data_IF_276027707692
#
_entry.id   IF_276027707692
#
_cell.length_a   1.000
_cell.length_b   1.000
_cell.length_c   1.000
_cell.angle_alpha   90.00
_cell.angle_beta   90.00
_cell.angle_gamma   90.00
#
_symmetry.space_group_name_H-M   'P 1'
#
loop_
_entity.id
_entity.type
_entity.pdbx_description
1 polymer ?
#
# COMPACT_ATOMS: atom_id res chain seq x y z
N UNK A 1 -16.37 21.25 34.80
CA UNK A 1 -16.54 22.33 34.10
C UNK A 1 -15.50 22.33 33.39
N UNK A 2 -16.52 21.96 31.98
CA UNK A 2 -15.28 21.68 30.63
C UNK A 2 -16.36 21.74 29.87
N UNK A 3 -16.60 23.05 29.53
CA UNK A 3 -17.70 23.79 28.24
C UNK A 3 -16.98 25.16 28.05
N UNK A 4 -16.07 25.00 27.13
CA UNK A 4 -15.62 26.59 26.12
C UNK A 4 -14.62 26.02 25.30
N UNK A 5 -14.54 24.75 24.63
CA UNK A 5 -13.75 24.57 23.65
C UNK A 5 -14.66 24.41 22.02
N UNK A 6 -15.81 24.21 22.18
CA UNK A 6 -16.29 23.64 21.07
C UNK A 6 -17.50 25.11 19.95
N UNK A 7 -17.63 26.35 20.75
CA UNK A 7 -17.83 27.98 20.63
C UNK A 7 -16.78 28.31 19.58
N UNK A 8 -15.65 28.24 19.64
CA UNK A 8 -14.97 29.10 19.35
C UNK A 8 -14.17 28.65 17.78
N UNK A 9 -14.75 27.39 17.25
CA UNK A 9 -14.38 26.51 16.05
C UNK A 9 -15.71 27.16 14.79
N UNK A 10 -16.52 27.24 15.72
CA UNK A 10 -18.07 28.07 14.55
C UNK A 10 -18.11 29.25 14.01
N UNK A 11 -17.06 30.06 15.04
CA UNK A 11 -16.98 31.59 14.51
C UNK A 11 -16.05 32.28 14.02
N UNK A 12 -15.21 31.38 13.69
CA UNK A 12 -14.20 31.85 12.31
C UNK A 12 -15.02 31.56 10.93
N UNK A 13 -15.40 30.69 10.67
CA UNK A 13 -15.78 29.52 9.21
C UNK A 13 -17.32 30.76 9.02
N UNK A 14 -17.39 31.45 9.42
CA UNK A 14 -18.69 32.74 9.23
C UNK A 14 -18.68 34.44 8.46
N UNK A 15 -16.80 34.45 8.32
CA UNK A 15 -16.89 35.64 7.71
C UNK A 15 -15.90 35.46 6.50
N UNK A 16 -16.70 35.32 5.57
CA UNK A 16 -16.63 35.30 3.89
C UNK A 16 -16.05 37.10 4.12
N UNK A 17 -14.87 37.21 3.33
CA UNK A 17 -13.76 38.19 2.78
C UNK A 17 -14.75 38.66 1.33
N UNK A 18 -15.63 39.51 1.58
CA UNK A 18 -15.99 39.94 0.01
C UNK A 18 -14.24 39.88 -1.24
N UNK A 19 -13.87 39.00 -1.78
CA UNK A 19 -13.17 39.13 -2.48
C UNK A 19 -13.56 39.90 -3.65
N UNK A 20 -13.07 41.39 -3.93
CA UNK A 20 -13.19 41.96 -5.06
C UNK A 20 -12.94 41.17 -6.50
N UNK A 21 -13.64 40.89 -7.69
CA UNK A 21 -13.30 40.38 -8.53
C UNK A 21 -12.49 41.20 -9.77
N UNK A 22 -11.67 40.92 -9.51
CA UNK A 22 -10.46 41.60 -10.72
C UNK A 22 -11.23 41.05 -12.18
N UNK A 23 -11.26 41.45 -13.28
CA UNK A 23 -11.40 40.68 -14.57
C UNK A 23 -10.44 40.38 -14.88
N UNK A 24 -10.47 39.12 -14.87
CA UNK A 24 -9.39 37.97 -15.64
C UNK A 24 -9.21 38.06 -16.79
N UNK A 25 -8.27 38.51 -17.41
CA UNK A 25 -8.19 38.59 -19.24
C UNK A 25 -8.20 36.97 -19.53
N UNK A 26 -8.52 36.48 -20.22
CA UNK A 26 -9.05 35.19 -20.84
C UNK A 26 -7.73 34.54 -21.01
N UNK A 27 -7.74 33.35 -20.10
CA UNK A 27 -6.24 33.07 -20.16
C UNK A 27 -6.28 32.09 -21.12
N UNK A 28 -5.81 32.02 -22.39
CA UNK A 28 -5.40 31.13 -23.26
C UNK A 28 -5.35 29.27 -22.94
N UNK A 29 -6.37 28.68 -23.42
CA UNK A 29 -6.31 27.82 -22.85
C UNK A 29 -5.39 26.36 -22.79
N UNK A 30 -4.80 26.53 -21.38
CA UNK A 30 -3.52 25.31 -21.80
C UNK A 30 -3.81 24.23 -22.17
N UNK A 31 -3.15 23.75 -22.82
CA UNK A 31 -3.39 21.79 -23.43
C UNK A 31 -3.90 21.08 -22.53
N UNK A 32 -5.39 20.37 -22.30
CA UNK A 32 -6.01 19.58 -21.72
C UNK A 32 -4.79 18.45 -21.27
N UNK A 33 -3.98 18.74 -20.56
CA UNK A 33 -3.27 17.35 -19.86
C UNK A 33 -4.03 16.14 -20.34
N UNK A 34 -3.50 15.26 -21.08
CA UNK A 34 -4.46 14.46 -21.12
C UNK A 34 -4.60 13.86 -20.10
N UNK A 35 -5.87 12.87 -19.24
CA UNK A 35 -6.54 13.04 -18.12
C UNK A 35 -6.18 11.52 -18.13
N UNK A 36 -5.13 11.21 -17.51
CA UNK A 36 -4.26 9.93 -16.75
C UNK A 36 -5.78 9.06 -16.75
N UNK A 37 -6.03 8.14 -18.02
CA UNK A 37 -7.03 6.92 -17.37
C UNK A 37 -6.45 5.97 -16.96
N UNK A 38 -6.65 5.70 -15.46
CA UNK A 38 -5.90 4.59 -14.70
C UNK A 38 -6.97 3.26 -14.76
N UNK A 39 -6.05 1.93 -15.16
CA UNK A 39 -6.82 0.55 -15.68
C UNK A 39 -7.83 0.44 -14.08
N UNK A 40 -9.21 0.15 -14.59
CA UNK A 40 -9.61 -0.25 -13.52
C UNK A 40 -10.29 0.25 -12.30
N UNK A 41 -10.11 -0.36 -11.34
CA UNK A 41 -10.98 0.43 -9.90
C UNK A 41 -10.07 0.09 -8.92
N UNK A 42 -9.70 1.18 -8.43
CA UNK A 42 -9.26 1.47 -6.91
C UNK A 42 -9.81 1.27 -5.68
N UNK A 43 -9.78 0.03 -4.45
CA UNK A 43 -10.16 0.80 -3.16
C UNK A 43 -9.34 0.93 -2.22
N UNK A 44 -9.84 2.02 -1.41
CA UNK A 44 -8.97 3.06 -0.29
C UNK A 44 -10.04 3.19 0.55
N UNK A 45 -9.41 3.40 2.15
CA UNK A 45 -10.06 3.34 3.11
C UNK A 45 -9.74 5.16 3.40
N UNK A 46 -10.43 5.86 3.80
CA UNK A 46 -10.46 7.21 4.57
C UNK A 46 -12.05 7.33 5.62
N UNK A 47 -11.32 8.00 6.80
CA UNK A 47 -12.10 8.49 8.01
C UNK A 47 -13.38 7.05 8.63
N UNK A 48 -12.74 5.64 8.05
CA UNK A 48 -13.58 4.81 8.80
C UNK A 48 -14.47 4.19 7.41
N UNK A 49 -14.87 4.63 6.02
CA UNK A 49 -15.46 4.28 5.52
C UNK A 49 -14.45 3.39 4.32
N UNK A 50 -14.97 2.67 3.47
CA UNK A 50 -14.50 2.24 2.35
C UNK A 50 -15.03 3.06 0.63
N UNK A 51 -14.00 3.80 -0.31
CA UNK A 51 -14.14 3.97 -1.37
C UNK A 51 -13.81 3.23 -2.52
N UNK A 52 -14.08 3.32 -3.47
CA UNK A 52 -14.00 2.91 -4.62
C UNK A 52 -13.21 4.27 -5.50
N UNK A 53 -12.28 4.37 -6.39
CA UNK A 53 -11.71 5.51 -6.98
C UNK A 53 -11.77 4.47 -8.83
N UNK A 54 -12.61 5.36 -10.12
CA UNK A 54 -12.80 4.95 -11.07
C UNK A 54 -13.03 6.19 -11.90
N UNK A 55 -12.59 6.01 -13.21
CA UNK A 55 -12.45 7.15 -13.86
C UNK A 55 -12.38 8.50 -13.72
N UNK A 56 -11.76 8.32 -12.76
CA UNK A 56 -11.27 10.49 -11.78
C UNK A 56 -12.76 10.29 -10.92
N UNK A 57 -13.27 9.01 -10.31
CA UNK A 57 -14.25 9.74 -9.75
C UNK A 57 -14.59 8.37 -7.93
N UNK A 58 -14.60 9.20 -7.28
CA UNK A 58 -15.11 8.78 -6.24
C UNK A 58 -16.29 8.26 -5.31
N UNK A 59 -16.70 6.89 -4.89
CA UNK A 59 -17.91 6.34 -4.75
C UNK A 59 -17.57 5.72 -3.25
N UNK A 60 -18.10 6.25 -2.18
CA UNK A 60 -18.43 5.90 -1.19
C UNK A 60 -18.99 3.94 -1.08
N UNK A 61 -18.92 3.06 -0.94
CA UNK A 61 -18.71 1.73 -0.55
C UNK A 61 -19.78 1.65 0.79
N UNK A 62 -19.85 1.92 2.15
CA UNK A 62 -19.57 1.98 3.05
C UNK A 62 -19.79 3.33 3.84
N UNK A 63 -20.57 2.84 5.01
CA UNK A 63 -20.62 4.16 5.97
C UNK A 63 -19.59 3.96 6.65
N UNK A 64 -19.13 5.47 7.44
CA UNK A 64 -18.25 5.65 8.34
C UNK A 64 -18.08 5.22 9.67
N UNK A 65 -17.92 3.69 9.40
CA UNK A 65 -18.28 3.14 10.61
C UNK A 65 -16.85 1.76 10.58
N UNK A 66 -15.82 2.64 11.18
CA UNK A 66 -14.15 1.66 11.25
C UNK A 66 -13.60 0.70 9.92
N UNK A 67 -14.30 0.96 8.98
CA UNK A 67 -13.89 0.01 7.83
C UNK A 67 -12.77 0.43 7.22
N UNK A 68 -11.55 -0.40 7.21
CA UNK A 68 -10.20 -0.57 6.78
C UNK A 68 -9.67 -1.41 6.16
N UNK A 69 -9.03 -0.88 5.50
CA UNK A 69 -7.65 -2.82 4.61
C UNK A 69 -8.37 -3.40 3.63
N UNK A 70 -9.18 -2.62 2.95
CA UNK A 70 -9.39 -3.45 1.55
C UNK A 70 -8.90 -5.13 1.12
N UNK A 71 -8.68 -5.71 0.78
CA UNK A 71 -8.16 -6.36 -0.45
C UNK A 71 -9.24 -7.46 -1.41
N UNK A 72 -8.74 -7.23 -2.47
CA UNK A 72 -9.20 -8.23 -3.79
C UNK A 72 -9.21 -9.31 -3.22
N UNK A 73 -10.86 -10.15 -3.70
CA UNK A 73 -10.41 -11.58 -3.59
C UNK A 73 -9.69 -11.93 -5.19
N UNK A 74 -8.92 -13.04 -5.27
CA UNK A 74 -8.27 -13.20 -6.43
C UNK A 74 -8.37 -13.35 -7.72
N UNK A 75 -9.86 -13.46 -8.20
CA UNK A 75 -11.22 -13.38 -9.29
C UNK A 75 -11.57 -11.45 -9.24
N UNK A 76 -11.33 -11.06 -8.30
CA UNK A 76 -11.73 -9.67 -8.57
C UNK A 76 -13.23 -9.55 -8.06
N UNK A 77 -14.17 -10.43 -7.69
CA UNK A 77 -15.62 -10.47 -7.63
C UNK A 77 -16.15 -10.06 -6.48
N UNK A 78 -15.30 -10.10 -5.28
CA UNK A 78 -15.14 -9.37 -3.67
C UNK A 78 -13.97 -8.59 -3.10
N UNK A 79 -14.55 -8.44 -1.74
CA UNK A 79 -13.52 -7.84 -1.10
C UNK A 79 -13.56 -8.35 -0.14
N UNK A 80 -12.26 -8.51 0.73
CA UNK A 80 -12.52 -8.81 1.91
C UNK A 80 -11.93 -7.34 2.50
N UNK A 81 -12.51 -6.95 4.18
CA UNK A 81 -12.05 -5.97 4.44
C UNK A 81 -12.06 -5.83 6.02
N UNK A 82 -11.54 -5.06 6.65
CA UNK A 82 -11.63 -5.22 8.28
C UNK A 82 -12.35 -3.61 8.55
N UNK A 83 -13.18 -4.68 9.61
CA UNK A 83 -14.27 -3.86 10.39
C UNK A 83 -13.68 -3.47 11.94
N UNK A 84 -13.09 -2.72 11.94
CA UNK A 84 -12.83 -1.60 13.42
C UNK A 84 -14.09 -1.51 14.35
N UNK A 85 -13.90 -2.01 15.95
CA UNK A 85 -14.78 -2.07 16.83
C UNK A 85 -13.77 -1.45 17.70
N UNK A 86 -14.61 -1.24 19.06
CA UNK A 86 -13.84 -0.21 20.05
C UNK A 86 -12.73 -1.11 21.03
N UNK A 87 -12.79 -2.24 20.89
CA UNK A 87 -11.82 -3.71 21.70
C UNK A 87 -11.61 -4.55 20.84
N UNK A 88 -12.12 -4.56 19.12
CA UNK A 88 -11.84 -5.74 18.94
C UNK A 88 -11.73 -5.48 17.34
N UNK A 89 -11.19 -6.03 16.18
CA UNK A 89 -12.07 -6.45 14.87
C UNK A 89 -11.78 -7.39 14.03
N UNK A 90 -12.81 -7.39 12.78
CA UNK A 90 -13.57 -8.76 12.22
C UNK A 90 -12.86 -8.11 11.24
N UNK A 91 -13.00 -9.38 10.26
CA UNK A 91 -12.76 -9.27 8.97
C UNK A 91 -14.18 -9.76 8.28
N UNK A 92 -14.42 -9.06 7.26
CA UNK A 92 -15.56 -9.39 6.55
C UNK A 92 -15.38 -9.69 5.12
N UNK A 93 -16.26 -10.00 3.97
CA UNK A 93 -16.62 -10.20 3.23
C UNK A 93 -17.53 -9.36 2.11
N UNK A 94 -16.94 -8.52 1.52
CA UNK A 94 -17.91 -7.87 0.84
C UNK A 94 -17.79 -7.85 -0.83
N UNK A 95 -19.41 -7.51 -1.86
CA UNK A 95 -19.04 -7.58 -2.63
C UNK A 95 -18.32 -6.37 -2.96
N UNK A 96 -17.88 -5.66 -4.87
CA UNK A 96 -17.33 -4.79 -5.21
C UNK A 96 -17.97 -3.51 -5.02
N UNK A 97 -19.53 -3.08 -4.83
CA UNK A 97 -20.17 -2.13 -4.28
C UNK A 97 -20.34 -2.04 -2.85
N UNK A 98 -19.76 -2.93 -2.16
CA UNK A 98 -19.69 -2.68 -0.11
C UNK A 98 -20.63 -3.14 0.64
N UNK A 99 -21.63 -3.89 -0.03
CA UNK A 99 -22.76 -4.61 0.50
C UNK A 99 -21.82 -5.91 1.54
N UNK A 100 -22.50 -6.41 2.51
CA UNK A 100 -21.71 -7.08 3.65
C UNK A 100 -22.33 -8.79 3.04
N UNK A 101 -21.43 -9.65 2.70
CA UNK A 101 -21.85 -11.13 2.23
C UNK A 101 -21.82 -11.73 3.54
N UNK A 102 -20.77 -11.65 4.04
CA UNK A 102 -20.29 -12.92 5.48
C UNK A 102 -19.57 -11.93 5.98
N UNK A 103 -19.25 -12.63 7.43
CA UNK A 103 -18.52 -12.00 8.46
C UNK A 103 -17.16 -13.46 8.22
N UNK A 104 -16.34 -12.77 8.63
CA UNK A 104 -15.32 -14.33 8.28
C UNK A 104 -14.69 -14.54 9.36
N UNK A 105 -14.24 -13.59 10.58
CA UNK A 105 -14.18 -13.68 11.86
C UNK A 105 -14.83 -13.40 12.91
N UNK A 106 -15.28 -13.72 14.30
CA UNK A 106 -15.92 -13.39 15.21
C UNK A 106 -14.93 -13.05 16.43
N UNK A 107 -14.38 -11.88 16.61
CA UNK A 107 -13.33 -11.87 17.75
C UNK A 107 -14.03 -10.88 19.14
N UNK A 108 -15.65 -10.43 18.86
CA UNK A 108 -16.40 -10.14 20.06
C UNK A 108 -16.27 -10.73 21.02
N UNK A 109 -15.91 -10.89 22.56
CA UNK A 109 -16.41 -11.34 23.57
C UNK A 109 -18.02 -11.72 23.68
N UNK A 110 -18.34 -12.54 23.84
CA UNK A 110 -19.93 -12.90 23.84
C UNK A 110 -20.57 -12.49 25.13
N UNK A 111 -19.32 -12.76 26.42
CA UNK A 111 -20.56 -12.75 27.64
C UNK A 111 -19.43 -11.83 28.45
N UNK A 112 -18.26 -11.34 28.52
CA UNK A 112 -17.60 -10.33 29.41
C UNK A 112 -17.58 -9.50 29.47
N UNK A 113 -17.31 -8.47 30.68
CA UNK A 113 -17.31 -7.27 31.25
C UNK A 113 -16.23 -6.33 30.27
N UNK A 114 -16.33 -5.09 29.72
CA UNK A 114 -15.73 -4.38 28.43
C UNK A 114 -13.97 -4.32 29.37
N UNK A 115 -13.84 -4.64 30.40
CA UNK A 115 -12.44 -4.70 31.28
C UNK A 115 -11.66 -5.81 30.93
N UNK A 116 -12.13 -6.83 30.52
CA UNK A 116 -11.71 -8.45 29.86
C UNK A 116 -11.01 -7.73 28.84
N UNK A 117 -10.31 -7.29 28.37
CA UNK A 117 -9.59 -7.27 26.99
C UNK A 117 -8.87 -8.16 26.83
N UNK A 118 -8.56 -9.56 27.33
CA UNK A 118 -7.98 -10.72 26.63
C UNK A 118 -8.99 -11.63 26.36
N UNK A 119 -10.47 -11.38 26.35
CA UNK A 119 -11.54 -11.97 25.71
C UNK A 119 -11.72 -11.51 23.90
N UNK A 120 -11.03 -10.23 23.96
CA UNK A 120 -11.13 -9.75 22.66
C UNK A 120 -10.11 -9.73 21.78
N UNK A 121 -9.98 -10.01 20.23
CA UNK A 121 -8.94 -10.31 19.43
C UNK A 121 -9.36 -9.63 18.31
N UNK A 122 -8.28 -8.62 17.71
CA UNK A 122 -7.97 -8.07 16.52
C UNK A 122 -6.90 -8.67 15.10
N UNK A 123 -8.01 -8.86 13.83
CA UNK A 123 -7.81 -9.26 12.78
C UNK A 123 -7.79 -8.22 11.83
N UNK A 124 -6.18 -7.89 11.23
CA UNK A 124 -6.15 -6.79 10.71
C UNK A 124 -5.15 -7.69 8.67
N UNK A 125 -4.81 -6.46 8.24
CA UNK A 125 -4.41 -7.04 6.59
C UNK A 125 -5.00 -8.30 6.27
N UNK A 126 -6.28 -8.59 6.06
CA UNK A 126 -6.80 -9.85 5.30
C UNK A 126 -6.47 -9.94 3.89
N UNK A 127 -6.09 -10.77 3.37
CA UNK A 127 -5.58 -11.30 2.15
C UNK A 127 -6.32 -12.92 1.97
N UNK A 128 -7.12 -13.19 0.59
CA UNK A 128 -7.34 -14.70 0.52
C UNK A 128 -6.46 -14.88 -0.42
N UNK A 129 -6.36 -16.91 0.04
CA UNK A 129 -4.90 -16.97 -0.99
C UNK A 129 -5.73 -17.27 -2.48
N UNK A 130 -4.76 -17.67 -3.03
CA UNK A 130 -4.64 -17.47 -4.65
C UNK A 130 -5.76 -18.54 -5.12
N UNK A 131 -6.45 -19.50 -4.58
CA UNK A 131 -7.17 -20.34 -4.28
C UNK A 131 -8.12 -20.19 -3.66
N UNK A 132 -8.82 -18.75 -3.50
CA UNK A 132 -9.70 -18.44 -2.24
C UNK A 132 -10.29 -19.18 -0.89
N UNK A 133 -9.32 -20.61 -1.07
CA UNK A 133 -9.44 -21.52 0.25
C UNK A 133 -9.55 -21.21 1.61
N UNK A 134 -8.63 -19.65 1.48
CA UNK A 134 -7.91 -19.44 2.93
C UNK A 134 -7.86 -18.09 3.14
N UNK A 135 -8.41 -17.69 4.08
CA UNK A 135 -7.98 -16.13 4.42
C UNK A 135 -6.90 -16.23 5.60
N UNK A 136 -5.97 -15.30 4.94
CA UNK A 136 -4.75 -15.18 5.83
C UNK A 136 -4.76 -13.56 6.34
N UNK A 137 -4.01 -12.85 7.50
CA UNK A 137 -4.48 -12.01 8.58
C UNK A 137 -3.30 -12.05 9.45
N UNK A 138 -3.79 -10.75 9.97
CA UNK A 138 -2.40 -10.65 11.24
C UNK A 138 -3.26 -10.63 12.36
N UNK A 139 -3.47 -11.58 13.03
CA UNK A 139 -3.92 -11.89 13.82
C UNK A 139 -3.37 -11.70 15.39
N UNK A 140 -3.83 -11.15 16.40
CA UNK A 140 -3.36 -11.27 18.12
C UNK A 140 -3.34 -12.66 18.84
N UNK A 141 -4.23 -13.66 18.04
CA UNK A 141 -4.10 -15.34 18.52
C UNK A 141 -4.61 -15.30 19.72
N UNK A 142 -4.52 -16.46 20.16
CA UNK A 142 -5.04 -16.33 21.75
C UNK A 142 -3.54 -16.09 22.80
N UNK A 143 -4.64 -14.91 23.74
CA UNK A 143 -3.55 -14.51 24.75
C UNK A 143 -3.35 -15.26 25.81
N UNK A 144 -2.12 -15.14 25.70
CA UNK A 144 -1.82 -16.31 27.29
C UNK A 144 -2.63 -15.99 28.33
N UNK A 145 -3.40 -16.45 28.80
CA UNK A 145 -3.89 -16.35 30.09
C UNK A 145 -3.03 -16.49 31.15
N UNK A 146 -3.27 -15.33 32.21
CA UNK A 146 -2.34 -15.05 33.36
C UNK A 146 -1.16 -13.96 33.63
N UNK A 147 -0.80 -13.19 32.85
CA UNK A 147 0.22 -12.10 32.83
C UNK A 147 -0.87 -10.78 33.17
N UNK A 148 -1.20 -10.20 33.73
CA UNK A 148 -1.85 -9.28 34.07
C UNK A 148 -1.67 -8.24 32.85
N UNK A 149 -0.56 -7.60 31.96
CA UNK A 149 -0.36 -7.10 30.61
C UNK A 149 -0.58 -7.89 29.59
N UNK A 150 -1.12 -7.42 29.10
CA UNK A 150 -1.09 -8.23 27.26
C UNK A 150 -0.46 -7.43 26.60
N UNK A 151 0.32 -7.90 26.34
CA UNK A 151 1.45 -8.19 25.11
C UNK A 151 1.01 -8.62 23.56
N UNK A 152 0.38 -8.00 22.61
CA UNK A 152 -0.70 -7.84 21.47
C UNK A 152 0.55 -7.73 20.54
N UNK A 153 1.50 -9.05 20.30
CA UNK A 153 2.07 -9.27 19.34
C UNK A 153 1.33 -9.95 18.19
N UNK A 154 0.98 -9.34 16.80
CA UNK A 154 0.41 -9.88 16.03
C UNK A 154 1.55 -11.32 15.07
N UNK A 155 0.35 -12.45 15.19
CA UNK A 155 1.22 -13.81 13.73
C UNK A 155 0.60 -13.62 12.78
N UNK A 156 1.47 -13.72 12.15
CA UNK A 156 0.36 -14.22 10.71
C UNK A 156 -0.40 -15.46 10.66
N UNK A 157 -1.47 -15.52 10.90
CA UNK A 157 -2.42 -16.41 10.85
C UNK A 157 -3.44 -17.06 9.34
N UNK A 158 -3.64 -17.91 9.56
CA UNK A 158 -4.15 -18.77 7.97
C UNK A 158 -5.49 -19.30 8.49
N UNK A 159 -6.87 -19.35 8.19
CA UNK A 159 -8.16 -19.91 8.58
C UNK A 159 -8.56 -20.32 7.11
N UNK A 160 -9.10 -21.87 7.28
CA UNK A 160 -9.88 -21.38 5.49
C UNK A 160 -11.29 -21.25 5.89
N UNK A 161 -11.35 -20.77 4.58
CA UNK A 161 -12.64 -19.64 4.72
C UNK A 161 -14.16 -20.82 4.80
N UNK A 162 -15.01 -19.93 5.76
CA UNK A 162 -16.17 -20.60 6.15
C UNK A 162 -15.95 -21.49 7.48
N UNK A 163 -14.09 -21.41 7.86
CA UNK A 163 -13.93 -21.66 9.43
C UNK A 163 -13.98 -20.71 10.25
N UNK A 164 -13.38 -21.60 11.45
CA UNK A 164 -13.27 -20.83 12.59
C UNK A 164 -11.82 -20.40 13.02
N UNK A 165 -11.75 -19.41 13.67
CA UNK A 165 -10.32 -19.28 13.74
C UNK A 165 -9.56 -20.32 14.33
N UNK A 166 -10.26 -20.81 15.42
CA UNK A 166 -9.82 -22.68 15.96
C UNK A 166 -9.22 -23.57 15.11
N UNK A 167 -9.72 -23.41 13.77
CA UNK A 167 -9.50 -24.28 12.58
C UNK A 167 -8.03 -23.54 11.72
N UNK A 168 -7.69 -22.38 12.08
CA UNK A 168 -6.30 -22.08 11.88
C UNK A 168 -5.18 -22.31 12.53
N UNK A 169 -4.32 -21.54 12.06
CA UNK A 169 -3.03 -22.31 12.80
C UNK A 169 -2.25 -20.56 12.41
N UNK A 170 -1.13 -20.43 13.67
CA UNK A 170 -0.18 -19.54 13.65
C UNK A 170 0.76 -20.12 12.08
N UNK A 171 1.39 -19.07 11.56
CA UNK A 171 2.37 -19.48 10.48
C UNK A 171 3.70 -18.87 10.80
N UNK A 172 3.91 -17.56 11.82
CA UNK A 172 4.63 -17.49 12.04
C UNK A 172 4.67 -17.38 13.79
N UNK A 173 6.19 -17.21 14.08
CA UNK A 173 6.30 -16.84 15.66
C UNK A 173 6.94 -15.43 16.04
N UNK A 174 6.23 -14.44 16.38
CA UNK A 174 6.54 -13.14 16.18
C UNK A 174 7.68 -12.83 17.68
N UNK A 175 8.22 -11.45 17.32
CA UNK A 175 9.01 -11.21 18.53
C UNK A 175 8.42 -10.59 19.65
N UNK A 176 8.84 -10.69 21.08
CA UNK A 176 7.39 -10.19 21.96
C UNK A 176 8.05 -7.98 21.94
N UNK A 177 7.00 -8.24 22.43
CA UNK A 177 6.76 -6.47 22.75
C UNK A 177 6.65 -5.70 21.24
N UNK A 178 7.10 -5.98 20.06
CA UNK A 178 7.15 -5.62 18.88
C UNK A 178 5.91 -5.10 17.94
N UNK A 179 4.84 -5.44 18.21
CA UNK A 179 3.76 -5.79 17.69
C UNK A 179 3.85 -6.60 16.79
N UNK A 180 4.07 -7.57 16.42
CA UNK A 180 4.41 -8.91 15.78
C UNK A 180 4.73 -9.13 14.39
N UNK A 181 4.03 -9.67 13.76
CA UNK A 181 4.30 -10.65 12.44
C UNK A 181 3.01 -9.83 11.48
N UNK A 182 3.32 -9.16 10.62
CA UNK A 182 2.12 -8.40 9.45
C UNK A 182 2.01 -7.84 8.68
N UNK A 183 1.04 -7.72 7.91
CA UNK A 183 0.61 -7.79 6.56
C UNK A 183 0.95 -8.53 5.77
N UNK A 184 0.44 -10.39 5.61
CA UNK A 184 0.80 -11.24 4.68
C UNK A 184 0.09 -11.13 3.54
N UNK A 185 1.36 -11.69 2.59
CA UNK A 185 1.41 -11.71 0.96
C UNK A 185 1.26 -13.06 0.65
N UNK A 186 0.20 -13.67 0.35
CA UNK A 186 0.13 -14.76 0.21
C UNK A 186 0.79 -15.31 -0.95
N UNK A 187 0.94 -16.33 -1.46
CA UNK A 187 2.29 -16.32 -2.69
C UNK A 187 1.20 -18.00 -3.02
N UNK A 188 1.22 -17.62 -4.42
CA UNK A 188 0.84 -19.28 -5.30
C UNK A 188 1.38 -20.68 -5.47
N UNK A 189 2.69 -20.14 -4.95
CA UNK A 189 3.53 -21.42 -4.32
C UNK A 189 3.33 -22.35 -3.23
N UNK A 190 2.19 -21.53 -2.12
CA UNK A 190 2.07 -21.47 -0.82
C UNK A 190 3.26 -20.40 -0.16
N UNK A 191 2.86 -20.61 1.46
CA UNK A 191 3.54 -19.57 1.88
C UNK A 191 2.93 -18.08 2.19
N UNK A 192 4.22 -17.57 2.61
CA UNK A 192 3.62 -15.69 2.41
C UNK A 192 4.79 -15.16 2.72
N UNK A 193 4.77 -13.83 2.00
CA UNK A 193 5.68 -12.81 2.84
C UNK A 193 4.85 -11.83 3.44
N UNK A 194 5.74 -11.56 4.34
CA UNK A 194 5.71 -10.70 5.83
C UNK A 194 6.30 -9.90 6.43
N UNK A 195 5.95 -8.55 7.30
CA UNK A 195 6.81 -7.63 7.64
C UNK A 195 6.57 -8.21 9.65
N UNK A 196 8.02 -8.37 9.19
CA UNK A 196 8.10 -9.01 10.90
C UNK A 196 9.05 -7.91 11.74
N UNK A 197 8.78 -7.29 12.72
CA UNK A 197 9.36 -6.47 13.66
C UNK A 197 9.85 -7.14 14.62
N UNK A 198 11.31 -6.12 15.29
CA UNK A 198 12.35 -6.64 16.01
C UNK A 198 12.92 -4.72 16.24
N UNK A 199 13.39 -4.94 17.49
CA UNK A 199 14.12 -3.36 18.08
C UNK A 199 15.42 -4.14 17.64
N UNK A 200 16.43 -3.10 16.63
CA UNK A 200 18.18 -1.96 16.60
C UNK A 200 18.55 -2.58 17.93
N UNK A 201 19.83 -1.92 17.77
CA UNK A 201 20.95 -2.18 18.47
C UNK A 201 20.30 -0.82 19.71
N UNK A 202 20.06 0.40 18.77
CA UNK A 202 19.54 1.98 19.95
C UNK A 202 18.04 1.31 20.43
N UNK A 203 17.15 0.38 20.67
CA UNK A 203 16.07 -0.02 20.92
C UNK A 203 15.20 0.61 20.03
N UNK A 204 15.18 1.22 19.14
CA UNK A 204 13.91 1.21 18.16
C UNK A 204 13.66 0.47 17.43
N UNK A 205 12.31 0.45 17.24
CA UNK A 205 11.25 -0.60 16.05
C UNK A 205 11.65 -0.92 14.82
N UNK A 206 12.18 -1.66 13.95
CA UNK A 206 12.86 -1.96 12.66
C UNK A 206 11.95 -3.34 12.31
N UNK A 207 11.26 -2.46 10.80
CA UNK A 207 10.76 -3.94 10.05
C UNK A 207 11.41 -4.58 9.15
N UNK A 208 10.62 -5.69 8.94
CA UNK A 208 12.14 -6.43 8.04
C UNK A 208 11.47 -7.66 6.97
N UNK A 209 11.11 -7.31 5.79
CA UNK A 209 9.89 -8.38 5.15
C UNK A 209 11.06 -10.05 5.29
N UNK A 210 10.33 -10.69 5.61
CA UNK A 210 10.37 -12.41 5.85
C UNK A 210 9.52 -12.93 4.68
N UNK A 211 9.96 -14.19 4.39
CA UNK A 211 9.33 -15.43 3.88
C UNK A 211 8.86 -16.33 4.61
N UNK A 212 8.04 -16.73 4.33
CA UNK A 212 7.48 -18.73 5.03
C UNK A 212 7.23 -19.24 4.14
N UNK A 213 7.62 -20.53 3.93
CA UNK A 213 6.77 -21.51 3.10
C UNK A 213 5.73 -22.33 4.20
N UNK A 214 6.20 -22.36 4.92
CA UNK A 214 5.01 -23.24 6.05
C UNK A 214 5.20 -23.30 7.62
N UNK A 215 3.75 -23.52 7.76
CA UNK A 215 3.44 -22.84 9.33
C UNK A 215 4.35 -23.49 10.36
N UNK A 216 4.97 -22.99 11.01
CA UNK A 216 5.62 -22.56 12.25
C UNK A 216 7.37 -22.96 11.68
N UNK A 217 7.41 -22.58 10.71
CA UNK A 217 8.71 -22.24 9.87
C UNK A 217 9.51 -21.25 11.09
N UNK A 218 10.62 -20.92 11.15
CA UNK A 218 11.54 -20.04 11.48
C UNK A 218 11.06 -18.85 10.47
N UNK A 219 11.00 -19.29 9.21
CA UNK A 219 10.76 -18.15 8.45
C UNK A 219 12.68 -18.05 7.33
N UNK A 220 12.74 -16.85 6.79
CA UNK A 220 13.68 -16.38 6.23
C UNK A 220 13.55 -14.80 5.97
N UNK A 221 14.56 -14.26 6.67
CA UNK A 221 14.71 -12.55 6.39
C UNK A 221 15.11 -12.56 4.81
N UNK A 222 14.21 -11.53 4.19
CA UNK A 222 14.76 -11.05 2.40
C UNK A 222 15.11 -10.00 2.92
N UNK A 223 14.83 -8.73 3.74
CA UNK A 223 15.90 -7.87 4.04
C UNK A 223 16.43 -7.57 5.29
N UNK A 224 17.49 -6.86 5.66
CA UNK A 224 18.10 -6.49 6.62
C UNK A 224 17.21 -5.55 7.45
N UNK A 225 17.97 -5.85 8.67
CA UNK A 225 17.10 -4.64 9.78
C UNK A 225 17.84 -3.02 9.79
N UNK A 226 18.52 -3.07 9.18
CA UNK A 226 19.01 -1.74 8.64
C UNK A 226 18.15 -1.13 7.55
N UNK A 227 17.62 -1.47 6.71
CA UNK A 227 17.06 -1.06 5.71
C UNK A 227 15.19 -0.98 6.20
N UNK A 228 15.35 -1.28 7.46
CA UNK A 228 14.01 -0.98 7.86
C UNK A 228 12.64 -1.34 6.70
N UNK A 229 12.22 -2.52 6.32
CA UNK A 229 11.07 -2.20 5.41
C UNK A 229 10.12 -2.98 5.92
N UNK A 230 8.95 -2.62 4.87
CA UNK A 230 7.42 -2.68 5.31
C UNK A 230 6.48 -2.81 4.28
N UNK A 231 5.41 -3.30 3.99
CA UNK A 231 4.52 -2.95 3.20
C UNK A 231 4.60 -3.55 2.37
N UNK A 232 4.94 -4.66 1.90
CA UNK A 232 5.28 -5.59 0.58
C UNK A 232 3.76 -5.55 -0.37
N UNK A 233 4.19 -5.23 -1.55
CA UNK A 233 3.14 -5.48 -2.36
C UNK A 233 3.86 -6.25 -4.02
N UNK A 234 2.93 -7.48 -4.39
CA UNK A 234 3.94 -8.56 -5.43
C UNK A 234 3.22 -7.65 -6.53
N UNK A 235 4.09 -7.44 -7.86
CA UNK A 235 3.77 -7.26 -8.66
C UNK A 235 2.71 -8.14 -9.67
N UNK A 236 2.08 -8.19 -10.58
CA UNK A 236 1.02 -8.71 -11.33
C UNK A 236 1.84 -10.14 -12.00
N UNK A 237 2.57 -9.80 -12.47
CA UNK A 237 3.69 -10.94 -13.31
C UNK A 237 4.51 -11.60 -11.97
N UNK A 238 4.37 -11.27 -10.83
CA UNK A 238 5.19 -11.74 -9.45
C UNK A 238 6.61 -11.83 -9.59
N UNK A 239 7.18 -11.21 -10.42
CA UNK A 239 8.79 -11.24 -10.42
C UNK A 239 9.28 -9.74 -9.73
N UNK A 240 8.51 -9.26 -8.83
CA UNK A 240 8.86 -7.69 -8.10
C UNK A 240 8.09 -7.85 -7.32
N UNK A 241 8.75 -7.20 -6.06
CA UNK A 241 8.32 -6.55 -4.85
C UNK A 241 8.25 -4.62 -4.45
N UNK A 242 6.99 -4.19 -4.77
CA UNK A 242 7.70 -2.87 -4.28
C UNK A 242 7.03 -2.66 -2.32
N UNK A 243 8.18 -2.49 -2.13
CA UNK A 243 8.01 -1.59 -0.89
C UNK A 243 8.42 -0.46 0.06
N UNK A 244 7.87 -0.26 1.28
CA UNK A 244 8.62 0.84 1.90
C UNK A 244 9.44 0.54 2.86
N UNK A 245 10.97 1.32 2.79
CA UNK A 245 11.54 0.99 3.50
C UNK A 245 11.96 3.05 4.28
N UNK A 246 12.39 2.51 5.20
CA UNK A 246 12.39 3.67 6.22
C UNK A 246 14.07 3.85 6.25
N UNK A 247 14.75 5.51 5.55
CA UNK A 247 16.02 5.42 6.27
C UNK A 247 16.31 6.40 7.15
N UNK A 248 17.33 6.20 7.92
CA UNK A 248 17.44 6.87 9.50
C UNK A 248 16.21 7.06 10.39
N UNK A 249 15.35 6.12 10.36
CA UNK A 249 14.44 6.19 11.05
C UNK A 249 13.35 7.81 10.66
N UNK A 250 13.61 8.56 9.53
CA UNK A 250 12.87 9.64 9.29
C UNK A 250 12.35 9.75 8.22
N UNK A 251 12.39 9.04 7.30
CA UNK A 251 12.12 9.03 5.86
C UNK A 251 11.88 8.10 5.32
N UNK A 252 10.62 7.21 4.55
CA UNK A 252 9.97 6.56 3.78
C UNK A 252 10.30 6.46 2.83
N UNK A 253 10.59 5.51 1.83
CA UNK A 253 11.15 5.49 0.86
C UNK A 253 10.47 4.25 -0.29
N UNK A 254 9.61 4.56 -1.48
CA UNK A 254 9.39 4.03 -1.95
C UNK A 254 10.22 3.00 -3.09
N UNK A 255 10.91 1.74 -2.60
CA UNK A 255 11.52 0.92 -2.92
C UNK A 255 10.93 -0.67 -3.78
N UNK A 256 11.61 -1.19 -4.46
CA UNK A 256 11.37 -2.12 -5.33
C UNK A 256 12.61 -3.29 -5.64
N UNK A 257 12.47 -4.42 -5.80
CA UNK A 257 13.29 -5.59 -5.51
C UNK A 257 12.87 -6.77 -6.34
N UNK A 258 13.82 -7.35 -7.56
CA UNK A 258 13.26 -8.53 -7.81
C UNK A 258 12.65 -9.54 -7.17
N UNK A 259 11.99 -10.55 -7.39
CA UNK A 259 11.35 -11.92 -6.60
C UNK A 259 11.79 -12.80 -7.52
N UNK A 260 12.52 -14.00 -6.92
CA UNK A 260 12.43 -14.92 -7.35
C UNK A 260 12.12 -16.29 -7.28
N UNK A 261 11.14 -16.18 -6.05
CA UNK A 261 10.25 -17.09 -5.73
C UNK A 261 10.37 -17.88 -4.10
N UNK A 262 11.90 -17.13 -3.47
CA UNK A 262 12.15 -17.45 -2.59
C UNK A 262 13.56 -16.17 -1.65
N UNK A 263 13.60 -15.28 -2.68
CA UNK A 263 14.71 -14.56 -1.94
C UNK A 263 14.30 -12.79 -3.27
N UNK A 264 15.28 -11.65 -2.33
CA UNK A 264 15.01 -10.61 -3.00
C UNK A 264 16.33 -10.14 -3.93
N UNK A 265 16.26 -9.69 -5.25
CA UNK A 265 17.53 -9.06 -6.09
C UNK A 265 17.96 -7.70 -4.83
N UNK A 266 18.68 -6.78 -5.55
CA UNK A 266 18.85 -5.72 -4.96
C UNK A 266 18.09 -4.74 -5.00
N UNK A 267 17.88 -3.99 -3.66
CA UNK A 267 16.55 -3.11 -3.92
C UNK A 267 17.42 -1.75 -4.32
N UNK A 268 16.27 -1.57 -5.09
CA UNK A 268 16.09 -0.12 -5.81
C UNK A 268 15.12 1.38 -5.38
N UNK A 269 15.92 1.96 -4.66
CA UNK A 269 14.80 3.25 -4.68
C UNK A 269 14.40 4.03 -5.80
N UNK A 270 12.85 4.40 -5.61
CA UNK A 270 12.59 5.01 -6.72
C UNK A 270 11.75 6.62 -6.44
N UNK A 271 11.73 6.44 -5.10
CA UNK A 271 11.25 7.63 -4.73
C UNK A 271 11.51 7.82 -3.40
N UNK A 272 11.83 8.89 -3.08
CA UNK A 272 13.05 9.46 -1.45
C UNK A 272 12.70 10.93 -1.05
N UNK A 273 12.12 11.68 -1.77
CA UNK A 273 12.02 13.29 -1.56
C UNK A 273 10.44 13.35 -0.35
N UNK A 274 9.66 12.49 -0.47
CA UNK A 274 8.41 12.37 0.44
C UNK A 274 8.32 11.34 1.45
N UNK A 275 7.25 11.28 2.09
CA UNK A 275 6.57 10.25 2.86
C UNK A 275 5.73 9.55 2.07
N UNK A 276 6.00 8.35 1.56
CA UNK A 276 5.65 7.19 1.12
C UNK A 276 4.79 6.02 1.82
N UNK A 277 3.68 5.66 1.20
CA UNK A 277 3.07 4.25 2.10
C UNK A 277 2.18 3.54 1.23
N UNK A 278 1.79 2.26 1.64
CA UNK A 278 0.83 1.06 0.88
C UNK A 278 1.14 1.12 -0.66
N UNK A 279 1.95 1.27 -1.22
CA UNK A 279 2.32 0.49 -2.58
C UNK A 279 1.54 -0.14 -3.24
N UNK A 280 0.95 0.01 -4.24
CA UNK A 280 0.10 -1.08 -4.52
C UNK A 280 0.45 -0.85 -6.53
N UNK A 281 1.00 -2.46 -7.02
CA UNK A 281 0.77 -2.53 -8.68
C UNK A 281 -0.28 -2.13 -9.35
N UNK A 282 -0.01 -1.43 -10.40
CA UNK A 282 -1.01 -1.48 -11.35
C UNK A 282 -1.46 -2.89 -11.92
N UNK A 283 -3.16 -3.30 -11.96
CA UNK A 283 -3.06 -4.78 -12.14
C UNK A 283 -2.53 -5.24 -14.06
N UNK A 284 -1.78 -4.38 -14.83
CA UNK A 284 -1.44 -4.11 -15.80
C UNK A 284 -0.09 -3.87 -15.98
N UNK A 285 0.38 -3.80 -15.02
CA UNK A 285 1.62 -3.58 -14.40
C UNK A 285 2.43 -2.24 -14.92
N UNK A 286 1.40 -1.29 -15.90
CA UNK A 286 2.16 0.25 -15.95
C UNK A 286 2.43 0.86 -14.63
N UNK A 287 2.21 0.80 -13.67
CA UNK A 287 3.06 1.41 -12.73
C UNK A 287 2.41 0.92 -11.60
N UNK A 288 3.29 1.88 -10.37
CA UNK A 288 2.37 1.53 -9.15
C UNK A 288 1.72 2.97 -8.37
N UNK A 289 0.68 2.22 -7.94
CA UNK A 289 0.02 3.40 -6.85
C UNK A 289 0.52 3.61 -5.21
N UNK A 290 0.22 4.63 -4.78
CA UNK A 290 0.74 5.05 -3.20
C UNK A 290 0.48 5.74 -2.82
N UNK A 291 0.18 6.10 -1.41
CA UNK A 291 -0.06 6.96 -0.39
C UNK A 291 0.68 8.39 -0.52
N UNK A 292 1.10 9.16 -0.13
CA UNK A 292 1.94 10.83 0.23
C UNK A 292 1.17 11.56 0.59
N UNK A 293 1.72 12.49 1.47
CA UNK A 293 1.22 13.81 1.65
C UNK A 293 1.03 14.60 0.15
N UNK A 294 -0.01 14.91 0.23
CA UNK A 294 -0.17 16.38 -0.81
C UNK A 294 0.30 17.69 -1.09
N UNK A 295 1.32 17.58 0.35
CA UNK A 295 2.40 18.79 0.36
C UNK A 295 2.81 18.55 1.73
N UNK A 296 4.14 20.05 2.61
CA UNK A 296 3.99 20.07 4.22
C UNK A 296 3.01 19.83 4.75
N UNK A 297 2.64 19.05 5.44
CA UNK A 297 1.81 18.62 6.87
C UNK A 297 0.22 18.69 6.31
N UNK A 298 0.26 18.01 4.95
CA UNK A 298 -0.84 18.02 4.12
C UNK A 298 -1.31 16.31 4.51
N UNK A 299 -3.00 16.08 4.19
CA UNK A 299 -2.94 14.64 4.35
C UNK A 299 -2.60 13.62 3.08
N UNK A 300 -2.82 12.56 3.62
CA UNK A 300 -2.09 11.46 2.54
C UNK A 300 -3.18 11.56 1.56
N UNK A 301 -2.68 11.66 -0.17
CA UNK A 301 -3.03 11.54 -1.11
C UNK A 301 -2.94 10.12 -2.37
N UNK A 302 -3.55 10.14 -3.11
CA UNK A 302 -3.51 8.71 -3.89
C UNK A 302 -2.46 9.88 -4.86
N UNK A 303 -1.20 8.66 -5.26
CA UNK A 303 -0.36 9.04 -6.07
C UNK A 303 0.16 7.95 -7.48
N UNK A 304 0.38 8.42 -8.30
CA UNK A 304 0.72 7.31 -9.13
C UNK A 304 2.24 7.21 -10.15
N UNK A 305 3.15 6.39 -9.81
CA UNK A 305 4.09 6.42 -10.29
C UNK A 305 4.30 5.34 -12.07
N UNK A 306 4.04 5.68 -13.17
CA UNK A 306 4.32 5.36 -14.08
C UNK A 306 5.31 4.40 -14.32
N UNK A 307 5.58 3.29 -14.82
CA UNK A 307 6.53 1.80 -15.39
C UNK A 307 8.02 2.94 -15.73
N UNK A 308 7.42 3.69 -16.55
CA UNK A 308 8.41 4.02 -17.58
C UNK A 308 9.41 5.42 -16.92
N UNK A 309 8.99 5.43 -15.72
CA UNK A 309 9.97 6.38 -14.56
C UNK A 309 10.68 5.66 -13.88
N UNK A 310 10.90 4.37 -13.91
CA UNK A 310 11.77 3.81 -13.54
C UNK A 310 12.68 2.72 -14.07
N UNK A 311 11.41 1.97 -15.11
CA UNK A 311 11.97 1.10 -16.20
C UNK A 311 12.03 2.04 -17.74
N UNK A 312 12.82 3.11 -18.30
CA UNK A 312 12.24 3.74 -19.35
C UNK A 312 12.92 2.80 -20.42
N UNK A 313 12.18 3.39 -21.12
CA UNK A 313 11.84 2.34 -22.67
C UNK A 313 13.11 2.44 -22.96
N UNK A 314 14.09 1.44 -23.94
CA UNK A 314 15.44 1.61 -24.58
C UNK A 314 15.49 2.92 -25.06
N UNK A 315 16.47 3.45 -25.03
CA UNK A 315 16.66 4.73 -26.33
C UNK A 315 16.37 4.23 -27.56
N UNK A 316 15.14 5.15 -28.69
CA UNK A 316 14.99 5.05 -29.85
C UNK A 316 16.64 4.99 -30.85
N UNK A 317 16.65 4.00 -31.81
CA UNK A 317 18.11 3.63 -32.72
C UNK A 317 18.04 4.91 -33.40
N UNK A 318 19.38 5.80 -33.49
CA UNK A 318 19.42 7.10 -34.14
C UNK A 318 19.52 6.67 -35.22
N UNK A 319 18.11 7.24 -35.87
CA UNK A 319 18.30 6.52 -37.48
C UNK A 319 19.93 6.79 -37.63
N UNK A 320 20.36 6.01 -38.41
CA UNK A 320 22.02 5.90 -39.21
C UNK A 320 21.24 6.89 -40.72
N UNK A 321 22.47 8.03 -40.95
CA UNK A 321 22.19 8.78 -42.07
C UNK A 321 22.29 7.97 -43.29
N UNK A 322 21.00 8.32 -44.15
CA UNK A 322 21.09 7.94 -45.04
C UNK A 322 22.31 8.49 -46.11
N UNK A 323 23.54 7.83 -46.78
CA UNK A 323 24.18 8.11 -47.53
C UNK A 323 23.46 9.04 -48.71
N UNK A 324 23.50 10.42 -48.73
CA UNK A 324 23.31 11.08 -49.74
C UNK A 324 24.32 10.91 -51.23
N UNK A 325 23.44 10.17 -52.20
CA UNK A 325 23.61 9.46 -53.10
C UNK A 325 24.66 10.85 -53.78
N UNK A 326 25.76 11.20 -54.32
CA UNK A 326 25.91 12.31 -55.42
C UNK A 326 27.54 12.64 -54.99
N UNK A 327 28.56 12.24 -55.65
CA UNK A 327 29.91 13.33 -55.89
C UNK A 327 30.86 12.23 -55.54
N UNK A 328 32.26 12.57 -56.35
CA UNK A 328 33.50 11.56 -55.67
C UNK A 328 34.19 12.78 -54.65
N UNK A 329 34.11 12.73 -53.63
CA UNK A 329 34.96 13.01 -52.52
C UNK A 329 36.56 11.78 -52.14
N UNK A 330 37.19 12.72 -52.65
CA UNK A 330 38.71 12.24 -52.23
C UNK A 330 39.18 13.26 -51.10
N UNK A 331 38.33 13.09 -49.92
CA UNK A 331 39.03 13.50 -48.56
C UNK A 331 38.59 12.74 -47.77
N UNK A 332 39.56 12.16 -46.41
CA UNK A 332 38.91 11.57 -45.35
C UNK A 332 37.51 12.39 -44.78
N UNK A 333 37.31 11.14 -44.53
CA UNK A 333 35.80 11.09 -43.69
C UNK A 333 35.72 11.52 -42.52
N UNK A 334 35.12 12.23 -42.00
CA UNK A 334 34.98 13.13 -40.79
C UNK A 334 34.50 12.07 -39.71
N UNK A 335 35.65 11.78 -38.70
CA UNK A 335 35.20 11.01 -37.57
C UNK A 335 33.62 11.41 -36.95
N UNK A 336 32.81 10.53 -37.22
CA UNK A 336 31.59 10.75 -36.45
C UNK A 336 31.59 10.97 -35.25
N UNK A 337 32.01 11.97 -34.88
CA UNK A 337 31.79 12.70 -33.22
C UNK A 337 30.62 11.68 -32.93
N UNK A 338 30.61 10.79 -31.61
CA UNK A 338 29.44 9.85 -31.00
C UNK A 338 28.33 11.15 -30.39
N UNK A 339 27.35 11.18 -30.72
CA UNK A 339 26.18 12.45 -30.28
C UNK A 339 25.59 11.38 -29.23
N UNK A 340 25.59 12.02 -28.01
CA UNK A 340 25.23 11.12 -27.00
C UNK A 340 24.10 11.35 -26.66
N UNK A 341 22.92 10.49 -26.71
CA UNK A 341 21.45 11.01 -26.59
C UNK A 341 20.67 11.96 -25.44
N UNK A 342 20.18 12.74 -25.81
CA UNK A 342 19.81 13.03 -24.74
C UNK A 342 19.45 11.88 -23.47
N UNK A 343 19.51 12.92 -22.33
CA UNK A 343 19.02 12.06 -21.25
C UNK A 343 17.56 11.93 -21.33
N UNK A 344 17.06 10.21 -21.35
CA UNK A 344 15.68 10.62 -20.96
C UNK A 344 14.76 11.33 -20.11
N UNK A 345 13.73 11.97 -20.45
CA UNK A 345 13.20 12.84 -20.17
C UNK A 345 12.68 12.22 -18.30
N UNK A 346 12.88 13.33 -17.05
CA UNK A 346 12.60 12.67 -15.52
C UNK A 346 11.15 12.41 -15.85
N UNK A 347 10.59 11.08 -15.55
CA UNK A 347 8.78 11.64 -15.48
C UNK A 347 8.72 11.02 -13.84
N UNK A 348 7.99 12.18 -13.59
CA UNK A 348 7.48 12.20 -12.51
C UNK A 348 6.58 11.51 -11.78
N UNK A 349 6.64 11.29 -10.39
CA UNK A 349 5.19 10.72 -10.16
C UNK A 349 4.09 11.89 -10.30
N UNK A 350 2.65 10.93 -10.01
CA UNK A 350 1.26 11.82 -10.77
C UNK A 350 0.86 11.77 -9.48
N UNK A 351 0.29 13.01 -8.87
CA UNK A 351 -0.51 12.92 -7.49
C UNK A 351 -2.27 12.79 -8.16
N UNK A 352 -3.37 12.33 -7.99
CA UNK A 352 -4.21 11.86 -8.28
C UNK A 352 -5.49 12.12 -7.82
N UNK A 353 -5.37 12.73 -6.57
CA UNK A 353 -6.13 13.20 -5.63
C UNK A 353 -5.57 14.76 -5.01
N UNK A 354 -6.63 15.49 -4.30
CA UNK A 354 -6.60 16.95 -3.44
C UNK A 354 -7.55 16.88 -2.47
N UNK A 355 -7.17 17.46 -1.58
CA UNK A 355 -7.92 17.72 -0.38
C UNK A 355 -8.52 16.63 0.54
N UNK A 356 -8.28 15.39 0.23
CA UNK A 356 -8.61 13.79 0.56
C UNK A 356 -7.76 14.03 1.76
N UNK A 357 -8.14 12.66 2.65
CA UNK A 357 -7.18 11.94 3.64
C UNK A 357 -7.46 10.86 3.59
N UNK A 358 -6.31 10.11 2.95
CA UNK A 358 -6.54 8.85 3.02
C UNK A 358 -5.86 8.02 4.17
N UNK A 359 -6.48 6.87 4.63
CA UNK A 359 -5.48 6.29 6.00
C UNK A 359 -4.49 5.80 5.67
N UNK A 360 -2.82 6.16 5.73
CA UNK A 360 -1.98 5.88 5.54
C UNK A 360 -1.50 4.48 6.10
N UNK A 361 -2.09 3.97 7.03
CA UNK A 361 -1.90 2.71 7.42
C UNK A 361 -3.24 1.41 6.87
N UNK A 362 -3.91 1.75 6.04
CA UNK A 362 -4.80 1.15 4.93
C UNK A 362 -4.26 0.70 3.89
N UNK A 363 -3.71 -0.79 3.02
CA UNK A 363 -3.55 -1.02 2.00
C UNK A 363 -4.72 -0.71 0.92
N UNK A 364 -4.01 -0.13 -0.01
CA UNK A 364 -4.57 -0.02 -1.36
C UNK A 364 -4.96 -1.58 -2.26
N UNK A 365 -5.95 -1.73 -2.43
CA UNK A 365 -6.45 -2.86 -3.22
C UNK A 365 -6.76 -2.25 -4.82
N UNK A 366 -6.14 -2.82 -6.31
CA UNK A 366 -7.02 -2.65 -7.37
C UNK A 366 -6.88 -3.74 -8.02
N UNK A 367 -8.08 -3.40 -8.71
CA UNK A 367 -8.95 -4.50 -9.63
C UNK A 367 -8.73 -3.88 -11.11
N UNK A 368 -8.13 -4.87 -11.66
CA UNK A 368 -7.81 -4.38 -13.21
C UNK A 368 -9.35 -4.99 -14.26
#
# INVERSE_FOLDING_TARGET
>A
MVISGTTAYIYVGSRQSKVATVPQKPIAATPRAQALSLPGTIYIAQSGALYSFSAGRFHQLTPEAGWTQPALSPDGNSLVAVKREGLFSDVYRLTRFGGVTAQLTNNAAPTRSRWDTGAFAWSFYPRLSPDQGTLWMSYDGPKLAGNGYYDVDMSVWAIPVGGTVRQGRSWTNPNSYTGGDMQPVPLPSGGAIYTKYSYDSDGDRVGQLWYTNRAGSAGKALTTGAADCAQASLSPDRQNIAMICTYKKQISYLTVATWNGSSLGALKTLISDQLVAQPTWAPDGSGIAYLAPGGPAAPFQLWFLPKNAYNPPPPSPIPTPVPTPGGPHNGPLPSATPTVAPPAPKINPIQLTTNLGFDATSPIAWLG
#
